data_IF_444006635640
#
_entry.id   IF_444006635640
#
_cell.length_a   1.000
_cell.length_b   1.000
_cell.length_c   1.000
_cell.angle_alpha   90.00
_cell.angle_beta   90.00
_cell.angle_gamma   90.00
#
_symmetry.space_group_name_H-M   'P 1'
#
loop_
_entity.id
_entity.type
_entity.pdbx_description
1 polymer ?
#
# COMPACT_ATOMS: atom_id res chain seq x y z
N UNK A 1 -16.07 7.50 6.74
CA UNK A 1 -14.37 7.19 6.92
C UNK A 1 -13.25 8.64 6.54
N UNK A 2 -13.90 9.52 5.86
CA UNK A 2 -12.79 10.42 5.55
C UNK A 2 -12.70 11.27 6.86
N UNK A 3 -13.84 12.16 7.26
CA UNK A 3 -14.12 12.56 8.54
C UNK A 3 -13.09 12.09 9.88
N UNK A 4 -12.53 10.44 10.22
CA UNK A 4 -11.96 10.06 11.19
C UNK A 4 -10.84 10.22 10.54
N UNK A 5 -10.24 10.28 9.32
CA UNK A 5 -9.28 10.52 8.59
C UNK A 5 -9.07 11.80 8.86
N UNK A 6 -9.96 13.03 8.70
CA UNK A 6 -9.26 14.46 9.36
C UNK A 6 -9.23 15.05 10.77
N UNK A 7 -9.78 13.95 11.39
CA UNK A 7 -9.51 14.04 13.04
C UNK A 7 -8.32 13.46 13.42
N UNK A 8 -7.52 12.34 12.67
CA UNK A 8 -6.28 11.83 13.28
C UNK A 8 -4.88 11.80 12.41
N UNK A 9 -5.35 12.89 11.36
CA UNK A 9 -3.94 13.21 11.33
C UNK A 9 -3.50 14.50 10.75
N UNK A 10 -2.65 15.36 11.10
CA UNK A 10 -2.42 16.58 10.27
C UNK A 10 -3.25 17.09 9.24
N UNK A 11 -3.24 18.69 9.44
CA UNK A 11 -4.54 19.39 8.36
C UNK A 11 -3.38 18.98 7.17
N UNK A 12 -4.04 19.23 6.13
CA UNK A 12 -3.49 18.49 4.53
C UNK A 12 -3.78 19.55 3.33
N UNK A 13 -3.48 19.67 2.70
CA UNK A 13 -4.38 20.27 1.31
C UNK A 13 -4.23 19.43 -0.18
N UNK A 14 -3.65 18.37 0.06
CA UNK A 14 -3.14 17.79 -1.29
C UNK A 14 -3.40 16.05 -0.75
N UNK A 15 -4.30 15.51 -1.58
CA UNK A 15 -4.56 13.71 -1.77
C UNK A 15 -3.80 13.28 -2.93
N UNK A 16 -2.99 12.00 -2.62
CA UNK A 16 -2.96 11.37 -4.12
C UNK A 16 -3.27 10.11 -3.65
N UNK A 17 -4.29 9.34 -5.00
CA UNK A 17 -4.79 8.45 -5.13
C UNK A 17 -4.82 8.31 -6.25
N UNK A 18 -5.21 6.73 -6.61
CA UNK A 18 -6.32 6.28 -7.78
C UNK A 18 -7.02 5.30 -7.49
N UNK A 19 -7.36 5.18 -6.31
CA UNK A 19 -8.57 4.64 -5.94
C UNK A 19 -9.98 6.29 -6.04
N UNK A 20 -10.74 5.50 -6.85
CA UNK A 20 -12.07 6.04 -6.84
C UNK A 20 -13.16 6.50 -6.04
N UNK A 21 -13.41 5.69 -5.18
CA UNK A 21 -14.28 6.05 -3.87
C UNK A 21 -13.21 7.02 -3.39
N UNK A 22 -12.29 7.06 -2.87
CA UNK A 22 -11.23 8.14 -2.25
C UNK A 22 -11.59 9.61 -3.20
N UNK A 23 -11.33 9.09 -4.22
CA UNK A 23 -11.07 10.59 -4.94
C UNK A 23 -12.85 11.42 -5.24
N UNK A 24 -14.00 10.43 -5.11
CA UNK A 24 -14.95 10.58 -5.27
C UNK A 24 -15.64 11.72 -3.84
N UNK A 25 -15.03 10.90 -2.52
CA UNK A 25 -15.53 11.39 -1.64
C UNK A 25 -14.93 13.16 -0.87
N UNK A 26 -13.38 12.74 -1.36
CA UNK A 26 -12.86 14.22 -1.73
C UNK A 26 -12.83 15.39 -2.35
N UNK A 27 -13.26 14.61 -3.52
CA UNK A 27 -13.88 15.88 -4.53
C UNK A 27 -14.62 17.00 -4.33
N UNK A 28 -15.77 16.99 -3.04
CA UNK A 28 -16.90 17.72 -2.54
C UNK A 28 -15.97 18.39 -1.40
N UNK A 29 -14.63 18.51 -1.51
CA UNK A 29 -13.63 19.35 -0.39
C UNK A 29 -13.20 19.93 -0.73
N UNK A 30 -12.76 21.28 -0.05
CA UNK A 30 -11.07 22.34 -0.55
C UNK A 30 -9.73 21.40 -0.48
N UNK A 31 -9.32 20.38 -1.32
CA UNK A 31 -8.63 19.52 -1.22
C UNK A 31 -8.22 18.95 -2.48
N UNK A 32 -7.06 19.53 -3.15
CA UNK A 32 -6.45 19.32 -4.05
C UNK A 32 -6.54 17.52 -4.60
N UNK A 33 -6.87 17.09 -5.39
CA UNK A 33 -6.74 15.50 -5.48
C UNK A 33 -5.83 15.00 -6.79
N UNK A 34 -4.68 14.20 -6.55
CA UNK A 34 -3.98 13.96 -7.66
C UNK A 34 -4.01 12.81 -7.91
N UNK A 35 -3.63 12.15 -9.40
CA UNK A 35 -3.31 10.83 -9.47
C UNK A 35 -1.94 10.91 -9.10
N UNK A 36 -1.13 9.32 -9.13
CA UNK A 36 0.44 8.74 -9.04
C UNK A 36 0.44 7.99 -10.59
N UNK A 37 1.74 7.97 -10.89
CA UNK A 37 1.94 7.06 -11.51
C UNK A 37 2.27 5.65 -11.56
N UNK A 38 1.64 4.64 -11.99
CA UNK A 38 1.82 3.13 -11.79
C UNK A 38 3.33 2.77 -12.46
N UNK A 39 4.01 2.30 -11.05
CA UNK A 39 5.62 1.75 -11.27
C UNK A 39 5.76 0.23 -11.16
N UNK A 40 6.21 -0.07 -12.52
CA UNK A 40 6.44 -1.26 -12.58
C UNK A 40 5.36 -2.38 -12.36
N UNK A 41 4.37 -2.22 -12.32
CA UNK A 41 3.05 -2.81 -11.51
C UNK A 41 2.77 -4.37 -11.99
N UNK A 42 3.20 -4.79 -12.58
CA UNK A 42 3.60 -6.74 -12.78
C UNK A 42 4.37 -7.19 -11.77
N UNK A 43 5.16 -5.96 -11.43
CA UNK A 43 6.45 -6.63 -10.52
C UNK A 43 6.23 -5.99 -8.94
N UNK A 44 6.20 -4.41 -8.65
CA UNK A 44 6.12 -4.55 -7.95
C UNK A 44 4.47 -4.04 -7.42
N UNK A 45 3.96 -5.13 -6.90
CA UNK A 45 2.49 -5.20 -6.46
C UNK A 45 2.43 -6.08 -4.93
N UNK A 46 1.61 -5.76 -3.92
CA UNK A 46 1.44 -6.42 -3.16
C UNK A 46 0.72 -8.04 -3.43
N UNK A 47 -0.17 -7.81 -4.47
CA UNK A 47 -0.50 -8.97 -4.27
C UNK A 47 0.59 -10.19 -4.85
N UNK A 48 1.45 -9.50 -5.60
CA UNK A 48 2.38 -10.58 -6.22
C UNK A 48 3.49 -10.92 -5.71
N UNK A 49 4.11 -9.81 -5.13
CA UNK A 49 4.86 -10.27 -3.67
C UNK A 49 4.35 -11.41 -2.61
N UNK A 50 2.99 -11.17 -2.47
CA UNK A 50 2.61 -12.32 -1.70
C UNK A 50 2.58 -13.41 -2.25
N UNK A 51 2.23 -13.85 -3.29
CA UNK A 51 2.04 -14.74 -4.06
C UNK A 51 3.48 -15.56 -3.72
N UNK A 52 4.28 -14.82 -4.04
CA UNK A 52 6.15 -15.18 -4.34
C UNK A 52 6.14 -15.67 -3.00
N UNK A 53 6.45 -14.81 -1.81
CA UNK A 53 6.88 -15.21 -0.57
C UNK A 53 5.81 -17.03 -0.26
N UNK A 54 4.83 -17.01 -0.72
CA UNK A 54 3.87 -18.07 -0.24
C UNK A 54 4.25 -19.23 -1.35
N UNK A 55 4.59 -19.16 -2.27
CA UNK A 55 5.44 -20.30 -3.12
C UNK A 55 6.98 -19.96 -3.38
N UNK A 56 7.47 -19.64 -2.21
CA UNK A 56 9.23 -19.88 -2.26
C UNK A 56 9.85 -19.14 -3.25
N UNK A 57 9.09 -18.31 -4.22
CA UNK A 57 10.07 -17.64 -5.04
C UNK A 57 10.84 -16.38 -4.65
N UNK A 58 11.69 -15.94 -4.90
CA UNK A 58 12.78 -15.08 -5.33
C UNK A 58 11.97 -13.00 -4.80
N UNK A 59 11.63 -12.39 -3.75
CA UNK A 59 11.04 -11.42 -3.64
C UNK A 59 11.50 -10.48 -2.88
N UNK A 60 12.77 -11.17 -2.33
CA UNK A 60 13.28 -10.33 -1.37
C UNK A 60 13.81 -8.98 -2.01
N UNK A 61 14.66 -8.80 -3.13
CA UNK A 61 15.02 -7.63 -3.59
C UNK A 61 13.92 -6.52 -4.50
N UNK A 62 12.41 -7.15 -3.98
CA UNK A 62 11.26 -6.58 -4.53
C UNK A 62 10.99 -5.05 -3.62
N UNK A 63 11.75 -5.43 -2.24
CA UNK A 63 11.07 -4.77 -1.13
C UNK A 63 12.09 -3.49 -0.49
N UNK A 64 12.46 -3.09 0.28
CA UNK A 64 13.46 -2.12 0.84
C UNK A 64 14.13 -3.35 2.38
N UNK A 65 15.16 -3.08 2.76
CA UNK A 65 15.68 -3.97 3.61
C UNK A 65 14.88 -4.07 4.71
N UNK A 66 14.95 -3.05 5.55
CA UNK A 66 13.54 -3.00 6.69
C UNK A 66 12.02 -3.55 6.41
N UNK A 67 11.56 -3.76 5.42
CA UNK A 67 10.53 -4.55 5.05
C UNK A 67 11.22 -6.30 5.06
N UNK A 68 12.16 -6.06 4.58
CA UNK A 68 12.44 -7.79 4.10
C UNK A 68 12.84 -8.40 5.67
N UNK A 69 13.45 -7.70 6.62
CA UNK A 69 13.97 -7.93 7.84
C UNK A 69 12.79 -8.06 8.64
N UNK A 70 11.87 -7.36 8.89
CA UNK A 70 10.71 -7.30 9.71
C UNK A 70 9.45 -8.72 8.72
N UNK A 71 9.64 -8.73 7.86
CA UNK A 71 8.96 -9.87 7.33
C UNK A 71 9.92 -11.65 8.11
N UNK A 72 10.88 -11.44 8.00
CA UNK A 72 11.54 -12.30 8.58
C UNK A 72 11.74 -12.48 10.28
N UNK A 73 11.34 -11.30 10.79
CA UNK A 73 11.43 -11.46 12.22
C UNK A 73 10.12 -11.96 13.11
N UNK A 74 8.96 -11.42 12.07
CA UNK A 74 7.57 -11.85 12.45
C UNK A 74 6.94 -13.16 11.95
N UNK A 75 8.02 -13.71 11.27
CA UNK A 75 7.64 -15.15 10.41
C UNK A 75 6.41 -14.95 9.37
N UNK A 76 6.20 -13.81 8.74
CA UNK A 76 5.67 -13.24 7.65
C UNK A 76 5.20 -14.33 6.73
N UNK A 77 6.16 -15.19 6.31
CA UNK A 77 5.63 -16.36 5.21
C UNK A 77 4.24 -16.97 5.82
N UNK A 78 4.93 -17.88 7.22
CA UNK A 78 4.18 -18.59 7.64
C UNK A 78 2.90 -17.85 8.38
N UNK A 79 2.54 -16.69 8.43
CA UNK A 79 1.07 -15.76 8.82
C UNK A 79 0.50 -15.70 7.01
N UNK A 80 1.24 -15.72 6.00
CA UNK A 80 0.32 -15.56 5.00
C UNK A 80 0.20 -16.93 4.59
N UNK A 81 0.26 -17.84 4.74
CA UNK A 81 -0.29 -19.14 4.46
C UNK A 81 -1.30 -19.53 5.48
N UNK A 82 -1.68 -18.72 6.23
CA UNK A 82 -2.84 -19.29 7.49
C UNK A 82 -3.55 -18.27 7.03
N UNK A 83 -3.97 -17.28 5.77
CA UNK A 83 -5.05 -16.49 5.53
C UNK A 83 -5.46 -16.61 4.31
#
# INVERSE_FOLDING_TARGET
WIELINTIVPKFNIIFTNDELTRHLYSKRDVTVLSIPFVKRDILSGTNIRNMIISDQKWEDLVPEGTKNFLYKTNGKQRLKNL
#
